data_IF_855445439203
#
_entry.id   IF_855445439203
#
_cell.length_a   1.000
_cell.length_b   1.000
_cell.length_c   1.000
_cell.angle_alpha   90.00
_cell.angle_beta   90.00
_cell.angle_gamma   90.00
#
_symmetry.space_group_name_H-M   'P 1'
#
loop_
_entity.id
_entity.type
_entity.pdbx_description
1 polymer ?
#
# COMPACT_ATOMS: atom_id res chain seq x y z
N UNK A 1 -31.71 -51.67 -73.53
CA UNK A 1 -30.15 -51.66 -72.45
C UNK A 1 -30.75 -51.56 -71.13
N UNK A 2 -30.11 -52.75 -70.41
CA UNK A 2 -30.49 -53.46 -68.86
C UNK A 2 -29.48 -52.22 -68.34
N UNK A 3 -29.78 -51.33 -67.33
CA UNK A 3 -28.85 -50.69 -66.31
C UNK A 3 -28.17 -52.10 -65.18
N UNK A 4 -26.99 -51.77 -65.18
CA UNK A 4 -26.42 -52.32 -63.73
C UNK A 4 -26.52 -51.96 -62.76
N UNK A 5 -27.00 -52.15 -61.75
CA UNK A 5 -26.51 -51.45 -60.30
C UNK A 5 -25.04 -52.36 -59.93
N UNK A 6 -23.75 -51.27 -59.86
CA UNK A 6 -23.22 -51.84 -59.07
C UNK A 6 -23.60 -51.83 -57.56
N UNK A 7 -24.17 -52.64 -56.21
CA UNK A 7 -23.84 -51.95 -55.04
C UNK A 7 -23.19 -52.92 -54.31
N UNK A 8 -21.70 -52.59 -54.04
CA UNK A 8 -20.60 -53.24 -53.55
C UNK A 8 -20.25 -52.42 -52.44
N UNK A 9 -20.98 -52.59 -51.48
CA UNK A 9 -21.03 -51.97 -49.77
C UNK A 9 -20.80 -53.36 -49.20
N UNK A 10 -19.96 -53.97 -48.70
CA UNK A 10 -20.60 -55.22 -47.68
C UNK A 10 -21.37 -54.15 -46.36
N UNK A 11 -22.40 -54.76 -46.22
CA UNK A 11 -23.39 -54.45 -44.70
C UNK A 11 -22.29 -54.54 -43.75
N UNK A 12 -21.55 -53.82 -43.40
CA UNK A 12 -20.99 -53.74 -41.33
C UNK A 12 -22.25 -53.97 -40.67
N UNK A 13 -22.49 -55.11 -40.34
CA UNK A 13 -23.13 -55.44 -39.64
C UNK A 13 -22.83 -54.79 -38.04
N UNK A 14 -22.75 -54.03 -37.24
CA UNK A 14 -22.20 -53.75 -36.36
C UNK A 14 -23.16 -54.88 -35.34
N UNK A 15 -22.07 -55.56 -34.90
CA UNK A 15 -21.75 -56.88 -34.24
C UNK A 15 -22.44 -56.72 -32.56
N UNK A 16 -23.16 -57.64 -31.86
CA UNK A 16 -23.63 -57.40 -30.51
C UNK A 16 -22.16 -56.85 -29.65
N UNK A 17 -21.20 -56.67 -30.04
CA UNK A 17 -20.00 -55.91 -29.75
C UNK A 17 -20.14 -54.62 -29.74
N UNK A 18 -20.32 -54.32 -30.64
CA UNK A 18 -20.17 -52.78 -31.06
C UNK A 18 -21.95 -52.13 -30.31
N UNK A 19 -22.64 -52.60 -30.25
CA UNK A 19 -23.80 -52.46 -28.95
C UNK A 19 -23.03 -51.86 -27.54
N UNK A 20 -22.64 -53.12 -27.38
CA UNK A 20 -22.05 -53.55 -26.06
C UNK A 20 -20.81 -52.31 -26.00
N UNK A 21 -20.40 -51.67 -26.42
CA UNK A 21 -19.23 -51.16 -25.98
C UNK A 21 -19.99 -49.20 -26.50
N UNK A 22 -20.95 -49.18 -27.42
CA UNK A 22 -21.85 -48.07 -27.72
C UNK A 22 -23.06 -47.64 -26.29
N UNK A 23 -23.22 -49.28 -25.57
CA UNK A 23 -24.02 -48.97 -24.02
C UNK A 23 -22.68 -48.65 -23.51
N UNK A 24 -21.52 -49.26 -23.11
CA UNK A 24 -20.79 -48.94 -22.49
C UNK A 24 -20.29 -47.33 -22.06
N UNK A 25 -20.14 -47.09 -23.65
CA UNK A 25 -19.68 -45.29 -23.61
C UNK A 25 -21.04 -44.55 -23.50
N UNK A 26 -22.08 -44.84 -23.34
CA UNK A 26 -23.21 -43.91 -22.77
C UNK A 26 -22.81 -43.90 -20.95
N UNK A 27 -23.29 -45.05 -20.19
CA UNK A 27 -23.26 -45.14 -19.49
C UNK A 27 -21.75 -44.85 -18.73
N UNK A 28 -20.32 -44.84 -18.97
CA UNK A 28 -19.53 -43.74 -18.89
C UNK A 28 -19.66 -42.16 -19.15
N UNK A 29 -20.34 -41.99 -20.46
CA UNK A 29 -21.00 -40.31 -20.10
C UNK A 29 -21.40 -39.91 -19.18
N UNK A 30 -22.96 -40.97 -19.07
CA UNK A 30 -23.57 -40.79 -17.49
C UNK A 30 -23.17 -40.26 -16.39
N UNK A 31 -21.97 -40.90 -16.24
CA UNK A 31 -21.49 -41.23 -14.96
C UNK A 31 -20.37 -39.76 -14.64
N UNK A 32 -19.94 -39.45 -16.03
CA UNK A 32 -19.10 -38.11 -15.93
C UNK A 32 -20.07 -37.02 -15.71
N UNK A 33 -21.54 -37.13 -16.78
CA UNK A 33 -22.01 -35.59 -16.34
C UNK A 33 -22.73 -36.08 -15.01
N UNK A 34 -22.89 -36.89 -14.59
CA UNK A 34 -23.41 -37.03 -12.87
C UNK A 34 -22.33 -36.18 -11.96
N UNK A 35 -21.05 -36.81 -12.08
CA UNK A 35 -20.14 -36.25 -11.36
C UNK A 35 -19.69 -35.10 -11.38
N UNK A 36 -19.71 -34.12 -12.75
CA UNK A 36 -19.54 -33.16 -12.49
C UNK A 36 -20.49 -32.18 -12.54
N UNK A 37 -21.76 -32.19 -12.69
CA UNK A 37 -23.25 -31.49 -11.92
C UNK A 37 -22.78 -31.42 -9.98
N UNK A 38 -22.69 -32.42 -9.48
CA UNK A 38 -21.71 -32.66 -7.87
C UNK A 38 -20.81 -31.78 -7.88
N UNK A 39 -19.74 -31.56 -8.55
CA UNK A 39 -18.82 -30.78 -8.43
C UNK A 39 -19.08 -29.09 -8.50
N UNK A 40 -19.86 -29.23 -9.74
CA UNK A 40 -20.43 -27.58 -9.90
C UNK A 40 -21.20 -26.92 -8.71
N UNK A 41 -21.84 -27.83 -8.22
CA UNK A 41 -22.84 -27.56 -7.62
C UNK A 41 -22.02 -26.99 -6.04
N UNK A 42 -20.96 -27.47 -5.59
CA UNK A 42 -20.26 -26.82 -4.37
C UNK A 42 -19.09 -25.75 -5.24
N UNK A 43 -18.93 -25.47 -6.77
CA UNK A 43 -18.05 -24.54 -7.17
C UNK A 43 -19.32 -23.18 -7.03
N UNK A 44 -20.32 -23.78 -7.74
CA UNK A 44 -21.47 -22.14 -7.45
C UNK A 44 -21.56 -21.82 -6.23
N UNK A 45 -21.58 -22.56 -4.71
CA UNK A 45 -21.34 -21.94 -3.61
C UNK A 45 -20.36 -21.43 -3.07
N UNK A 46 -19.29 -21.26 -3.56
CA UNK A 46 -18.23 -20.84 -3.23
C UNK A 46 -18.31 -19.25 -4.13
N UNK A 47 -18.11 -19.21 -5.54
CA UNK A 47 -18.66 -18.30 -6.27
C UNK A 47 -19.48 -17.25 -5.48
N UNK A 48 -20.31 -17.51 -5.28
CA UNK A 48 -21.79 -16.52 -4.66
C UNK A 48 -21.46 -15.58 -3.58
N UNK A 49 -20.26 -16.51 -2.52
CA UNK A 49 -19.88 -15.56 -1.41
C UNK A 49 -18.82 -14.41 -2.02
N UNK A 50 -18.18 -14.92 -3.15
CA UNK A 50 -17.39 -14.49 -3.58
C UNK A 50 -17.89 -13.17 -4.14
N UNK A 51 -18.69 -13.09 -4.88
CA UNK A 51 -19.36 -12.10 -5.53
C UNK A 51 -20.31 -11.50 -4.57
N UNK A 52 -21.35 -11.59 -3.57
CA UNK A 52 -21.55 -11.41 -2.68
C UNK A 52 -20.52 -10.56 -1.93
N UNK A 53 -19.15 -10.44 -1.41
CA UNK A 53 -18.47 -9.93 -0.39
C UNK A 53 -17.97 -8.77 -1.61
N UNK A 54 -17.66 -8.79 -3.04
CA UNK A 54 -17.55 -8.04 -4.42
C UNK A 54 -18.56 -7.03 -4.25
N UNK A 55 -19.79 -7.54 -3.95
CA UNK A 55 -21.14 -6.43 -4.48
C UNK A 55 -20.94 -5.41 -3.39
N UNK A 56 -20.35 -6.14 -2.00
CA UNK A 56 -20.53 -5.23 -0.91
C UNK A 56 -19.68 -4.55 -1.04
N UNK A 57 -18.15 -4.39 -1.21
CA UNK A 57 -17.24 -3.93 -1.23
C UNK A 57 -17.41 -2.58 -2.69
N UNK A 58 -17.57 -3.14 -3.21
CA UNK A 58 -17.86 -2.45 -4.56
C UNK A 58 -19.15 -1.36 -4.69
N UNK A 59 -20.12 -1.42 -3.86
CA UNK A 59 -21.47 -1.06 -3.94
C UNK A 59 -22.35 -0.76 -5.05
N UNK A 60 -22.56 -1.65 -5.33
CA UNK A 60 -22.81 -2.26 -6.77
C UNK A 60 -24.05 -2.49 -6.72
N UNK A 61 -24.81 -1.46 -5.97
CA UNK A 61 -26.47 -1.51 -6.15
C UNK A 61 -27.04 -0.70 -7.20
N UNK A 62 -26.59 -1.47 -8.61
CA UNK A 62 -27.53 -0.95 -9.79
C UNK A 62 -27.53 0.85 -10.27
N UNK A 63 -27.01 1.69 -9.30
CA UNK A 63 -26.97 2.97 -9.80
C UNK A 63 -25.66 3.94 -9.25
N UNK A 64 -24.72 3.63 -10.07
CA UNK A 64 -23.40 4.09 -9.32
C UNK A 64 -23.87 5.80 -10.15
N UNK A 65 -24.15 6.82 -9.43
CA UNK A 65 -24.42 8.06 -10.28
C UNK A 65 -23.25 8.31 -11.16
N UNK A 66 -23.64 8.44 -12.58
CA UNK A 66 -22.15 8.24 -13.80
C UNK A 66 -21.73 9.81 -13.35
N UNK A 67 -20.99 9.77 -12.61
CA UNK A 67 -20.64 11.20 -12.59
C UNK A 67 -19.69 11.80 -13.67
N UNK A 68 -19.52 13.18 -14.33
CA UNK A 68 -19.47 13.80 -15.14
C UNK A 68 -17.80 13.40 -15.41
N UNK A 69 -17.33 13.60 -15.89
CA UNK A 69 -15.88 14.20 -16.08
C UNK A 69 -15.04 15.06 -15.02
N UNK A 70 -16.26 16.07 -15.17
CA UNK A 70 -15.72 17.50 -13.94
C UNK A 70 -15.85 16.87 -12.82
N UNK A 71 -17.49 16.35 -12.13
CA UNK A 71 -17.52 16.19 -11.29
C UNK A 71 -16.70 14.80 -10.36
N UNK A 72 -16.12 13.97 -11.58
CA UNK A 72 -14.86 12.75 -10.57
C UNK A 72 -14.04 13.56 -10.74
N UNK A 73 -13.17 14.59 -11.61
CA UNK A 73 -12.17 15.78 -11.80
C UNK A 73 -12.19 16.46 -9.60
N UNK A 74 -13.08 16.95 -9.56
CA UNK A 74 -13.77 17.36 -8.20
C UNK A 74 -13.47 16.91 -6.85
N UNK A 75 -14.29 15.37 -7.02
CA UNK A 75 -14.56 14.49 -6.17
C UNK A 75 -13.06 13.89 -5.93
N UNK A 76 -11.68 13.63 -6.64
CA UNK A 76 -10.74 13.57 -6.90
C UNK A 76 -9.92 14.67 -6.35
N UNK A 77 -9.76 15.76 -6.35
CA UNK A 77 -9.34 17.17 -6.00
C UNK A 77 -9.79 16.88 -4.49
N UNK A 78 -10.83 16.74 -4.41
CA UNK A 78 -11.29 16.76 -2.65
C UNK A 78 -10.63 16.02 -2.15
N UNK A 79 -10.53 14.43 -2.33
CA UNK A 79 -9.92 13.23 -1.93
C UNK A 79 -8.50 13.61 -1.64
N UNK A 80 -7.79 14.03 -2.67
CA UNK A 80 -6.46 14.86 -2.96
C UNK A 80 -6.22 15.43 -1.50
N UNK A 81 -6.84 16.55 -1.15
CA UNK A 81 -6.52 17.84 -0.16
C UNK A 81 -6.63 16.92 1.05
N UNK A 82 -8.17 16.43 0.94
CA UNK A 82 -8.47 15.57 2.49
C UNK A 82 -7.03 14.37 2.65
N UNK A 83 -6.42 13.84 2.07
CA UNK A 83 -5.57 12.84 2.39
C UNK A 83 -4.43 13.59 2.67
N UNK A 84 -3.73 14.86 2.24
CA UNK A 84 -2.76 15.88 2.51
C UNK A 84 -3.45 16.51 3.78
N UNK A 85 -4.03 16.84 4.26
CA UNK A 85 -4.81 16.99 5.35
C UNK A 85 -4.47 15.87 6.32
N UNK A 86 -5.14 15.35 6.61
CA UNK A 86 -5.07 13.90 6.55
C UNK A 86 -3.20 13.42 7.30
N UNK A 87 -2.62 13.23 6.06
CA UNK A 87 -1.14 13.09 6.27
C UNK A 87 -0.30 14.74 7.34
N UNK A 88 -0.62 15.23 6.94
CA UNK A 88 0.16 16.46 8.16
C UNK A 88 -0.51 16.15 9.60
N UNK A 89 -1.84 15.99 9.48
CA UNK A 89 -2.63 15.44 11.29
C UNK A 89 -1.91 14.17 12.07
N UNK A 90 -1.69 13.79 11.04
CA UNK A 90 -0.91 11.95 11.13
C UNK A 90 0.26 11.69 11.68
N UNK A 91 1.50 13.36 11.42
CA UNK A 91 2.78 13.46 12.13
C UNK A 91 3.33 12.68 13.07
N UNK A 92 4.14 12.39 13.34
CA UNK A 92 4.17 10.82 14.47
C UNK A 92 4.84 11.91 15.30
N UNK A 93 3.74 13.32 16.33
CA UNK A 93 4.82 13.84 16.65
C UNK A 93 5.57 13.60 18.47
N UNK A 94 4.54 12.70 18.63
CA UNK A 94 4.97 11.67 20.03
C UNK A 94 6.45 11.16 19.82
N UNK A 95 6.80 10.89 18.81
CA UNK A 95 8.07 10.12 18.72
C UNK A 95 9.09 11.48 18.43
N UNK A 96 8.89 12.54 18.12
CA UNK A 96 9.73 13.00 17.46
C UNK A 96 10.00 13.88 18.69
N UNK A 97 8.88 14.23 19.73
CA UNK A 97 9.81 14.84 21.43
C UNK A 97 10.36 13.62 21.91
N UNK A 98 9.84 12.22 22.12
CA UNK A 98 10.58 11.30 23.27
C UNK A 98 12.13 11.15 22.46
N UNK A 99 12.03 11.32 20.87
CA UNK A 99 13.62 11.15 20.51
C UNK A 99 14.15 12.62 21.52
N UNK A 100 13.78 13.53 21.03
CA UNK A 100 14.86 14.65 21.90
C UNK A 100 14.71 14.22 23.46
N UNK A 101 13.47 14.24 24.10
CA UNK A 101 13.79 13.92 25.32
C UNK A 101 14.61 12.95 25.79
N UNK A 102 14.63 12.04 25.18
CA UNK A 102 16.01 10.93 25.52
C UNK A 102 17.17 11.48 25.10
N UNK A 103 17.68 12.15 24.22
CA UNK A 103 18.93 12.77 24.11
C UNK A 103 19.52 13.14 25.40
N UNK A 104 21.13 13.03 25.54
CA UNK A 104 21.76 13.59 26.97
C UNK A 104 21.95 15.29 26.33
N UNK A 105 21.87 16.22 27.21
CA UNK A 105 21.39 17.30 27.13
C UNK A 105 22.43 18.21 28.23
N UNK A 106 23.83 17.69 28.71
CA UNK A 106 24.37 18.31 29.50
C UNK A 106 24.84 19.09 29.24
N UNK A 107 25.75 19.46 27.60
CA UNK A 107 25.60 20.97 27.03
C UNK A 107 25.08 21.64 26.02
N UNK A 108 24.02 21.06 25.97
CA UNK A 108 23.07 22.11 24.65
C UNK A 108 22.06 22.12 25.67
N UNK A 109 21.23 23.34 25.13
CA UNK A 109 19.90 24.09 26.00
C UNK A 109 19.47 24.35 24.22
N UNK A 110 18.45 23.21 24.12
CA UNK A 110 17.11 23.83 22.98
C UNK A 110 16.44 24.87 23.45
N UNK A 111 16.52 25.95 22.50
CA UNK A 111 15.61 27.37 22.15
C UNK A 111 14.53 26.93 21.84
N UNK A 112 14.38 26.19 20.47
CA UNK A 112 12.96 26.24 19.91
C UNK A 112 12.76 25.38 19.22
N UNK A 113 11.89 24.47 18.57
CA UNK A 113 11.87 23.67 18.02
C UNK A 113 10.32 24.17 17.11
N UNK A 114 10.99 24.58 15.81
CA UNK A 114 9.61 24.92 14.66
C UNK A 114 9.25 23.78 13.79
N UNK A 115 8.35 23.08 13.92
CA UNK A 115 7.98 22.17 12.68
C UNK A 115 7.41 22.62 11.17
N UNK A 116 7.59 22.52 10.47
CA UNK A 116 6.65 22.89 9.31
C UNK A 116 5.42 21.45 8.66
N UNK A 117 4.77 21.00 9.59
CA UNK A 117 3.65 19.76 8.84
C UNK A 117 3.59 19.49 7.86
N UNK A 118 3.47 20.82 7.19
CA UNK A 118 3.12 21.10 5.40
C UNK A 118 4.57 20.31 4.85
N UNK A 119 5.59 20.38 5.42
CA UNK A 119 6.91 19.72 4.01
C UNK A 119 7.24 18.96 4.81
N UNK A 120 6.74 17.98 6.24
CA UNK A 120 7.69 16.74 7.31
C UNK A 120 8.69 17.41 7.34
N UNK A 121 8.88 18.45 8.26
CA UNK A 121 10.36 19.16 8.40
C UNK A 121 10.17 20.07 9.77
N UNK A 122 11.58 20.10 10.23
CA UNK A 122 11.49 20.70 11.57
C UNK A 122 12.96 21.38 11.66
N UNK A 123 12.81 23.00 12.16
CA UNK A 123 13.57 23.47 12.38
C UNK A 123 14.38 23.40 13.86
N UNK A 124 15.30 23.15 14.43
CA UNK A 124 15.98 23.11 15.69
C UNK A 124 16.62 24.67 15.99
N UNK A 125 16.56 25.57 16.83
CA UNK A 125 17.64 26.77 17.25
C UNK A 125 17.86 25.95 18.90
N UNK A 126 19.36 26.25 18.62
CA UNK A 126 20.10 25.63 20.34
C UNK A 126 20.93 26.32 20.42
N UNK A 127 21.52 25.92 21.64
CA UNK A 127 23.05 26.63 22.39
C UNK A 127 23.81 25.40 22.80
N UNK A 128 24.89 25.65 22.55
CA UNK A 128 26.35 24.42 23.05
C UNK A 128 27.09 24.93 23.75
N UNK A 129 27.39 24.70 24.87
CA UNK A 129 28.54 25.13 25.16
C UNK A 129 29.77 25.59 24.75
N UNK A 130 30.20 24.54 23.27
CA UNK A 130 31.30 24.87 22.42
C UNK A 130 30.80 24.10 21.88
N UNK A 131 31.98 24.37 20.22
CA UNK A 131 31.66 23.87 19.37
C UNK A 131 31.47 22.24 19.36
N UNK A 132 32.48 21.92 20.15
CA UNK A 132 32.88 20.23 19.90
C UNK A 132 31.08 19.54 19.92
N UNK A 133 30.20 20.21 21.41
CA UNK A 133 29.03 19.72 22.16
C UNK A 133 28.27 19.91 20.70
N UNK A 134 28.68 21.41 20.06
CA UNK A 134 27.25 21.26 18.94
C UNK A 134 27.35 20.21 17.93
N UNK A 135 28.64 19.80 17.63
CA UNK A 135 29.16 18.59 16.37
C UNK A 135 28.56 17.89 17.08
N UNK A 136 28.45 16.95 18.38
CA UNK A 136 28.59 15.92 18.51
C UNK A 136 27.11 16.01 18.57
N UNK A 137 25.81 17.02 18.85
CA UNK A 137 24.76 16.67 18.94
C UNK A 137 24.12 16.77 17.65
N UNK A 138 25.15 17.12 16.63
CA UNK A 138 24.54 17.25 15.20
C UNK A 138 24.51 15.70 14.41
N UNK A 139 25.58 15.39 15.56
CA UNK A 139 25.75 13.96 15.24
C UNK A 139 24.40 12.62 15.20
N UNK A 140 24.51 13.11 16.23
CA UNK A 140 23.49 12.56 17.21
C UNK A 140 22.05 12.08 16.60
N UNK A 141 21.78 13.89 16.19
CA UNK A 141 20.11 14.01 15.37
C UNK A 141 20.97 13.08 14.18
N UNK A 142 21.06 13.01 13.55
CA UNK A 142 22.16 12.51 12.58
C UNK A 142 21.65 10.89 12.32
N UNK A 143 21.98 10.32 13.87
CA UNK A 143 22.13 9.09 14.02
C UNK A 143 20.90 8.35 14.47
N UNK A 144 19.39 9.64 14.82
CA UNK A 144 18.55 9.01 14.79
C UNK A 144 17.65 8.01 13.99
N UNK A 145 17.08 7.54 14.33
CA UNK A 145 15.75 7.26 13.11
C UNK A 145 14.68 7.77 13.06
N UNK A 146 14.16 8.51 13.58
CA UNK A 146 13.25 9.94 13.49
C UNK A 146 13.14 10.78 12.96
N UNK A 147 14.88 11.30 12.19
CA UNK A 147 15.24 12.54 11.74
C UNK A 147 16.08 11.59 10.40
N UNK A 148 16.18 12.46 9.50
CA UNK A 148 16.94 12.05 8.13
C UNK A 148 17.10 13.66 7.78
N UNK A 149 18.32 14.17 6.74
CA UNK A 149 18.36 15.04 5.74
C UNK A 149 19.15 16.23 6.73
N UNK A 150 19.67 15.73 8.20
CA UNK A 150 19.91 16.75 8.99
C UNK A 150 21.05 17.50 8.87
N UNK A 151 20.77 19.37 8.45
CA UNK A 151 21.59 19.81 8.07
C UNK A 151 22.03 21.17 8.84
N UNK A 152 23.21 21.74 9.37
CA UNK A 152 23.62 22.68 10.13
C UNK A 152 23.22 24.10 9.15
N UNK A 153 21.96 25.01 9.19
CA UNK A 153 22.06 25.95 8.74
C UNK A 153 22.72 27.40 9.31
N UNK A 154 23.32 27.58 10.21
CA UNK A 154 23.85 28.38 10.73
C UNK A 154 24.56 28.19 12.13
N UNK A 155 25.85 28.80 12.58
CA UNK A 155 26.37 28.87 14.03
C UNK A 155 26.97 30.07 14.19
N UNK A 156 26.92 30.45 15.59
CA UNK A 156 27.64 31.39 15.88
C UNK A 156 28.18 31.81 17.19
N UNK A 157 29.25 32.49 17.65
CA UNK A 157 30.07 32.38 19.16
C UNK A 157 29.60 33.40 19.87
N UNK A 158 28.53 33.45 20.44
CA UNK A 158 28.34 34.38 21.45
C UNK A 158 29.22 35.20 22.16
N UNK A 159 30.05 36.69 21.98
CA UNK A 159 30.89 36.80 22.50
C UNK A 159 31.00 37.28 23.86
N UNK A 160 29.39 38.16 24.02
CA UNK A 160 28.84 38.77 24.79
C UNK A 160 28.68 38.17 26.23
N UNK A 161 28.61 36.71 25.79
CA UNK A 161 28.42 35.63 27.52
C UNK A 161 29.63 35.25 27.81
N UNK A 162 29.80 35.42 29.26
CA UNK A 162 31.23 35.00 29.49
C UNK A 162 31.89 33.36 29.32
N UNK A 163 30.58 32.60 29.06
CA UNK A 163 31.16 30.84 28.31
C UNK A 163 31.42 31.11 27.13
N UNK A 164 30.97 32.44 26.46
CA UNK A 164 31.21 32.19 24.53
C UNK A 164 30.80 31.54 23.96
N UNK A 165 28.67 31.09 24.40
CA UNK A 165 28.27 29.44 23.64
C UNK A 165 28.10 29.39 22.81
N UNK A 166 28.00 28.61 21.74
CA UNK A 166 27.76 28.75 20.20
C UNK A 166 26.03 28.21 20.03
N UNK A 167 25.74 29.61 19.71
CA UNK A 167 24.19 29.54 19.13
C UNK A 167 24.08 29.15 17.43
N UNK A 168 23.22 28.14 17.77
CA UNK A 168 22.89 27.41 15.94
C UNK A 168 21.55 26.98 15.57
N UNK A 169 21.57 27.07 14.48
CA UNK A 169 20.42 26.34 13.98
C UNK A 169 20.33 25.23 13.06
N UNK A 170 19.46 24.40 13.20
CA UNK A 170 19.35 23.14 12.47
C UNK A 170 17.97 22.94 11.52
N UNK A 171 18.19 21.80 10.32
CA UNK A 171 16.77 21.42 9.95
C UNK A 171 17.21 20.06 9.35
N UNK A 172 15.64 19.20 9.71
CA UNK A 172 15.87 18.18 9.53
C UNK A 172 14.44 17.79 8.45
N UNK A 173 14.62 16.40 8.05
CA UNK A 173 13.37 15.84 7.27
C UNK A 173 13.15 15.35 8.81
N UNK A 174 11.56 15.21 8.87
CA UNK A 174 11.16 14.40 9.75
C UNK A 174 9.95 13.50 9.39
N UNK A 175 10.25 12.77 8.89
CA UNK A 175 9.14 11.68 7.78
C UNK A 175 8.88 10.14 8.83
N UNK A 176 7.69 9.76 8.31
CA UNK A 176 7.96 8.45 9.48
C UNK A 176 8.24 7.17 8.08
N UNK A 177 9.46 6.75 8.54
CA UNK A 177 9.82 5.58 7.70
C UNK A 177 9.02 4.76 7.75
N UNK A 178 8.03 4.94 7.01
CA UNK A 178 7.25 3.72 6.19
C UNK A 178 7.92 2.50 5.76
N UNK A 179 8.67 1.72 6.30
CA UNK A 179 9.78 0.78 5.99
C UNK A 179 8.78 0.38 5.61
N UNK A 180 8.46 0.17 3.91
CA UNK A 180 7.94 -0.62 2.83
C UNK A 180 8.92 -1.54 3.07
N UNK A 181 8.88 -3.61 2.91
CA UNK A 181 9.14 -4.10 2.57
C UNK A 181 9.09 -3.93 0.53
#
# INVERSE_FOLDING_TARGET
MRPLMLDFQPRRRSGPLGWSLLGGGVVLALVCVFVQQHLNDEASQQQGHLQHAQRVLTGDTGSKPTLTPAETREQAQNLAEMRKVSQQLRRPWERLFAMLEAMPRDNIALLALTPDARKGQVRISAEARDLEAMLEFHQRLEASEELSDVSLLSHEIVANVPEHPVQFNLSASWEIGDANP
#
